data_IF_780276680041
#
_entry.id   IF_780276680041
#
_cell.length_a   1.000
_cell.length_b   1.000
_cell.length_c   1.000
_cell.angle_alpha   90.00
_cell.angle_beta   90.00
_cell.angle_gamma   90.00
#
_symmetry.space_group_name_H-M   'P 1'
#
loop_
_entity.id
_entity.type
_entity.pdbx_description
1 polymer ?
#
# COMPACT_ATOMS: atom_id res chain seq x y z
N UNK A 1 27.63 8.56 7.13
CA UNK A 1 26.25 8.00 7.21
C UNK A 1 27.31 6.15 7.88
N UNK A 2 26.47 5.54 8.78
CA UNK A 2 27.27 4.68 9.21
C UNK A 2 26.29 3.47 8.57
N UNK A 3 26.79 2.14 8.57
CA UNK A 3 26.51 1.03 8.44
C UNK A 3 25.02 0.76 8.76
N UNK A 4 24.55 0.73 10.02
CA UNK A 4 23.44 0.57 10.26
C UNK A 4 22.18 1.22 9.91
N UNK A 5 22.15 2.85 9.67
CA UNK A 5 21.70 3.64 8.93
C UNK A 5 21.15 3.11 7.12
N UNK A 6 22.74 2.45 6.65
CA UNK A 6 22.78 2.14 4.94
C UNK A 6 21.88 0.64 4.94
N UNK A 7 22.05 -0.16 5.97
CA UNK A 7 20.82 -1.37 6.11
C UNK A 7 19.43 -1.35 6.44
N UNK A 8 19.22 0.00 7.51
CA UNK A 8 17.72 0.48 7.33
C UNK A 8 17.10 1.08 5.79
N UNK A 9 17.88 1.98 4.67
CA UNK A 9 17.83 2.14 3.81
C UNK A 9 17.52 1.26 2.76
N UNK A 10 18.43 0.69 2.95
CA UNK A 10 17.97 -0.81 2.10
C UNK A 10 16.54 -1.60 2.26
N UNK A 11 16.34 -1.45 3.82
CA UNK A 11 15.47 -2.39 4.56
C UNK A 11 14.00 -1.43 3.69
N UNK A 12 13.62 -0.31 4.15
CA UNK A 12 12.98 0.50 3.47
C UNK A 12 12.81 0.04 1.46
N UNK A 13 13.87 0.34 0.91
CA UNK A 13 13.47 -0.34 -0.74
C UNK A 13 13.09 -1.48 -0.78
N UNK A 14 13.08 -2.45 -0.01
CA UNK A 14 12.36 -3.52 0.03
C UNK A 14 10.79 -3.63 0.52
N UNK A 15 10.91 -2.91 1.25
CA UNK A 15 9.34 -2.90 2.12
C UNK A 15 8.66 -2.32 1.43
N UNK A 16 9.04 -1.46 0.72
CA UNK A 16 8.35 -0.26 -0.46
C UNK A 16 8.06 -0.92 -1.75
N UNK A 17 8.89 -2.11 -2.28
CA UNK A 17 8.39 -3.20 -3.47
C UNK A 17 7.53 -3.86 -2.80
N UNK A 18 7.81 -4.55 -1.84
CA UNK A 18 6.41 -5.59 -1.37
C UNK A 18 4.97 -4.79 -1.01
N UNK A 19 4.95 -3.34 -0.84
CA UNK A 19 4.43 -2.67 -0.57
C UNK A 19 3.09 -2.54 -1.79
N UNK A 20 3.93 -1.83 -2.49
CA UNK A 20 3.42 -1.12 -3.79
C UNK A 20 2.97 -2.76 -4.90
N UNK A 21 3.49 -4.32 -4.45
CA UNK A 21 3.07 -5.33 -5.13
C UNK A 21 1.79 -5.86 -4.21
N UNK A 22 2.03 -5.92 -3.25
CA UNK A 22 0.29 -5.59 -2.19
C UNK A 22 -0.67 -4.73 -2.60
N UNK A 23 -0.36 -3.71 -3.32
CA UNK A 23 -1.43 -2.53 -3.44
C UNK A 23 -1.77 -3.09 -4.84
N UNK A 24 -1.07 -3.80 -5.96
CA UNK A 24 -1.28 -4.03 -6.98
C UNK A 24 -1.92 -5.18 -6.97
N UNK A 25 -1.41 -6.27 -6.47
CA UNK A 25 -2.46 -7.43 -5.92
C UNK A 25 -4.17 -6.72 -5.62
N UNK A 26 -3.99 -5.95 -4.55
CA UNK A 26 -5.39 -5.44 -4.19
C UNK A 26 -6.30 -4.90 -5.03
N UNK A 27 -5.91 -4.02 -6.15
CA UNK A 27 -6.07 -3.40 -7.28
C UNK A 27 -6.64 -4.37 -8.45
N UNK A 28 -5.60 -5.69 -8.50
CA UNK A 28 -6.20 -6.78 -9.45
C UNK A 28 -7.51 -7.49 -9.09
N UNK A 29 -7.52 -8.08 -7.26
CA UNK A 29 -8.84 -8.16 -7.01
C UNK A 29 -10.15 -7.73 -6.72
N UNK A 30 -9.99 -6.10 -6.77
CA UNK A 30 -10.75 -5.25 -6.92
C UNK A 30 -11.22 -5.19 -8.42
N UNK A 31 -10.41 -5.20 -9.19
CA UNK A 31 -11.14 -5.16 -10.69
C UNK A 31 -11.77 -6.45 -10.63
N UNK A 32 -11.19 -7.44 -10.40
CA UNK A 32 -11.95 -8.79 -10.54
C UNK A 32 -12.97 -9.12 -10.10
N UNK A 33 -13.31 -8.34 -8.62
CA UNK A 33 -14.55 -8.39 -8.28
C UNK A 33 -15.75 -7.54 -8.94
N UNK A 34 -14.89 -5.99 -9.39
CA UNK A 34 -15.80 -5.59 -10.32
C UNK A 34 -16.70 -5.59 -11.76
N UNK A 35 -15.38 -6.41 -12.10
CA UNK A 35 -16.22 -7.30 -13.45
C UNK A 35 -17.09 -8.17 -13.07
N UNK A 36 -16.92 -9.34 -12.01
CA UNK A 36 -17.96 -9.96 -12.07
C UNK A 36 -19.45 -9.36 -11.54
N UNK A 37 -18.94 -8.87 -10.29
CA UNK A 37 -20.65 -7.51 -10.02
C UNK A 37 -21.06 -6.83 -11.30
N UNK A 38 -20.81 -6.68 -12.28
CA UNK A 38 -21.02 -5.90 -13.58
C UNK A 38 -21.53 -7.10 -14.71
N UNK A 39 -21.00 -8.27 -14.46
CA UNK A 39 -21.62 -9.18 -14.99
C UNK A 39 -22.73 -10.21 -14.66
N UNK A 40 -22.99 -9.79 -13.24
CA UNK A 40 -23.83 -10.22 -12.64
C UNK A 40 -25.56 -9.39 -13.10
N UNK A 41 -25.12 -7.79 -13.08
CA UNK A 41 -25.91 -6.54 -12.96
C UNK A 41 -26.72 -6.69 -14.47
N UNK A 42 -25.54 -7.46 -15.23
CA UNK A 42 -26.17 -7.40 -16.89
C UNK A 42 -26.97 -8.79 -17.18
N UNK A 43 -26.88 -10.02 -16.43
CA UNK A 43 -27.49 -10.93 -15.97
C UNK A 43 -29.11 -10.63 -15.73
N UNK A 44 -29.18 -9.72 -14.41
CA UNK A 44 -30.25 -9.17 -14.35
C UNK A 44 -31.03 -8.18 -14.82
N UNK A 45 -30.23 -7.14 -15.80
CA UNK A 45 -31.21 -6.89 -17.08
C UNK A 45 -31.38 -7.55 -17.91
N UNK A 46 -30.92 -8.16 -18.67
CA UNK A 46 -31.64 -9.23 -19.38
C UNK A 46 -32.77 -10.10 -18.83
N UNK A 47 -32.87 -10.71 -17.86
CA UNK A 47 -33.65 -11.23 -17.23
C UNK A 47 -35.21 -10.48 -16.76
N UNK A 48 -34.87 -8.79 -16.59
CA UNK A 48 -36.02 -8.07 -16.28
C UNK A 48 -36.32 -7.76 -18.07
N UNK A 49 -35.99 -7.01 -18.62
CA UNK A 49 -36.11 -7.02 -20.01
C UNK A 49 -36.81 -8.30 -21.11
N UNK A 50 -36.46 -9.70 -20.88
CA UNK A 50 -36.90 -10.49 -21.39
C UNK A 50 -38.45 -10.96 -20.70
N UNK A 51 -38.69 -10.91 -19.22
CA UNK A 51 -40.25 -10.93 -18.25
C UNK A 51 -40.69 -9.73 -18.89
N UNK A 52 -40.55 -8.64 -19.47
CA UNK A 52 -41.49 -7.20 -20.18
C UNK A 52 -41.31 -8.11 -21.39
N UNK A 53 -41.07 -8.48 -22.31
CA UNK A 53 -41.24 -8.96 -23.59
C UNK A 53 -42.36 -10.35 -23.72
N UNK A 54 -42.22 -10.76 -22.49
CA UNK A 54 -43.46 -12.58 -22.42
C UNK A 54 -44.52 -11.51 -22.35
N UNK A 55 -45.01 -10.07 -21.90
CA UNK A 55 -46.29 -9.85 -22.32
C UNK A 55 -46.84 -9.73 -23.45
N UNK A 56 -45.91 -9.57 -24.41
CA UNK A 56 -46.55 -9.10 -26.01
C UNK A 56 -46.64 -10.26 -26.82
N UNK A 57 -46.13 -11.48 -26.22
CA UNK A 57 -45.66 -12.35 -27.44
C UNK A 57 -46.76 -14.11 -27.60
N UNK A 58 -46.81 -14.15 -28.95
CA UNK A 58 -48.13 -15.55 -29.17
C UNK A 58 -47.29 -16.64 -28.36
N UNK A 59 -47.94 -17.63 -27.98
CA UNK A 59 -48.04 -18.82 -27.41
C UNK A 59 -46.32 -19.72 -27.62
N UNK A 60 -46.23 -19.62 -29.23
CA UNK A 60 -44.73 -20.97 -29.81
C UNK A 60 -43.95 -19.52 -29.15
N UNK A 61 -43.37 -18.42 -29.18
CA UNK A 61 -42.42 -17.74 -28.70
C UNK A 61 -41.94 -17.97 -27.10
N UNK A 62 -43.42 -17.99 -26.39
CA UNK A 62 -43.25 -18.18 -25.15
C UNK A 62 -42.39 -19.39 -24.56
N UNK A 63 -42.52 -20.69 -25.18
CA UNK A 63 -41.75 -21.95 -24.88
C UNK A 63 -39.82 -21.34 -24.90
N UNK A 64 -39.67 -20.70 -25.64
CA UNK A 64 -38.24 -20.18 -26.22
C UNK A 64 -38.31 -19.16 -25.37
N UNK A 65 -38.83 -18.38 -24.67
CA UNK A 65 -38.42 -17.39 -23.73
C UNK A 65 -38.57 -17.40 -22.57
N UNK A 66 -39.39 -19.00 -21.92
CA UNK A 66 -38.96 -19.65 -20.89
C UNK A 66 -37.58 -20.28 -20.95
N UNK A 67 -37.18 -20.78 -21.90
CA UNK A 67 -36.03 -21.78 -22.20
C UNK A 67 -34.87 -20.50 -21.55
N UNK A 68 -34.63 -19.45 -22.11
CA UNK A 68 -34.13 -18.00 -22.12
C UNK A 68 -33.45 -18.20 -20.88
N UNK A 69 -34.92 -17.26 -20.14
CA UNK A 69 -35.19 -17.25 -18.80
C UNK A 69 -34.49 -18.32 -17.79
N UNK A 70 -34.66 -19.25 -17.88
CA UNK A 70 -33.87 -20.46 -17.34
C UNK A 70 -32.85 -20.95 -17.56
N UNK A 71 -32.36 -20.54 -18.89
CA UNK A 71 -30.76 -20.57 -18.43
C UNK A 71 -30.12 -19.15 -18.52
N UNK A 72 -30.93 -18.15 -17.94
CA UNK A 72 -30.18 -16.74 -17.37
C UNK A 72 -30.27 -17.25 -16.04
N UNK A 73 -31.37 -17.47 -15.38
CA UNK A 73 -31.29 -17.88 -14.28
C UNK A 73 -30.13 -18.68 -13.70
N UNK A 74 -29.95 -20.06 -14.33
CA UNK A 74 -28.87 -20.80 -13.99
C UNK A 74 -27.29 -20.15 -14.30
N UNK A 75 -27.26 -19.20 -15.53
CA UNK A 75 -25.92 -18.21 -15.22
C UNK A 75 -25.65 -17.73 -14.10
N UNK A 76 -27.32 -16.82 -13.85
CA UNK A 76 -27.13 -15.92 -12.34
C UNK A 76 -27.01 -16.91 -11.31
N UNK A 77 -27.13 -17.95 -10.73
CA UNK A 77 -27.34 -18.69 -9.65
C UNK A 77 -25.69 -19.72 -9.73
N UNK A 78 -24.45 -19.24 -10.87
CA UNK A 78 -23.15 -19.97 -11.16
C UNK A 78 -22.41 -18.91 -11.11
N UNK A 79 -22.27 -17.64 -11.08
CA UNK A 79 -22.14 -16.67 -10.53
C UNK A 79 -21.92 -16.27 -8.91
N UNK A 80 -22.73 -17.23 -8.03
CA UNK A 80 -22.76 -17.06 -6.96
C UNK A 80 -21.18 -17.34 -5.74
N UNK A 81 -20.94 -18.59 -6.23
CA UNK A 81 -19.41 -19.13 -5.92
C UNK A 81 -18.51 -18.07 -6.61
N UNK A 82 -18.36 -17.46 -7.59
CA UNK A 82 -17.16 -16.92 -8.42
C UNK A 82 -17.17 -15.62 -7.47
N UNK A 83 -18.33 -15.12 -7.01
CA UNK A 83 -18.75 -13.62 -6.22
C UNK A 83 -18.70 -13.83 -5.29
N UNK A 84 -18.49 -15.10 -4.46
CA UNK A 84 -18.04 -15.10 -3.15
C UNK A 84 -16.61 -14.72 -2.50
N UNK A 85 -16.25 -16.07 -3.34
CA UNK A 85 -15.10 -16.22 -3.64
C UNK A 85 -13.69 -15.11 -3.86
N UNK A 86 -14.60 -14.08 -4.84
CA UNK A 86 -13.66 -13.20 -5.39
C UNK A 86 -13.95 -11.96 -4.56
N UNK A 87 -15.07 -11.62 -3.42
CA UNK A 87 -14.83 -11.18 -2.61
C UNK A 87 -13.74 -11.63 -1.17
N UNK A 88 -13.83 -12.97 -1.36
CA UNK A 88 -12.41 -13.40 0.35
C UNK A 88 -11.33 -13.04 -0.63
N UNK A 89 -11.10 -13.45 -1.53
CA UNK A 89 -9.95 -13.01 -2.42
C UNK A 89 -9.36 -11.33 -2.08
N UNK A 90 -10.39 -10.47 -2.51
CA UNK A 90 -10.20 -8.89 -2.19
C UNK A 90 -9.58 -8.79 -0.82
N UNK A 91 -11.12 -9.46 0.22
CA UNK A 91 -10.43 -9.02 2.00
C UNK A 91 -9.11 -9.89 2.20
N UNK A 92 -8.53 -10.78 1.99
CA UNK A 92 -7.09 -11.38 1.78
C UNK A 92 -5.68 -10.59 1.48
N UNK A 93 -5.99 -9.79 0.15
CA UNK A 93 -5.47 -9.17 -0.24
C UNK A 93 -5.82 -7.41 0.78
N UNK A 94 -6.46 -7.08 1.25
CA UNK A 94 -6.84 -5.78 1.60
C UNK A 94 -5.66 -6.01 2.59
N UNK A 95 -5.90 -7.40 3.52
CA UNK A 95 -5.06 -7.24 4.40
C UNK A 95 -3.64 -7.35 4.59
N UNK A 96 -3.11 -8.43 3.50
CA UNK A 96 -1.72 -8.50 3.25
C UNK A 96 -1.76 -7.00 2.58
N UNK A 97 -2.43 -5.95 1.82
CA UNK A 97 -1.57 -4.83 1.78
C UNK A 97 -1.15 -3.76 2.91
N UNK A 98 -2.48 -4.26 3.76
CA UNK A 98 -2.37 -3.26 4.83
C UNK A 98 -1.30 -3.57 5.87
N UNK A 99 -1.09 -4.56 5.86
CA UNK A 99 0.15 -5.40 6.75
C UNK A 99 1.56 -5.21 6.20
N UNK A 100 1.49 -5.05 4.49
CA UNK A 100 2.88 -4.58 4.08
C UNK A 100 2.97 -2.62 4.17
N UNK A 101 1.86 -1.92 4.27
CA UNK A 101 2.12 -0.76 4.74
C UNK A 101 2.55 -0.76 6.03
N UNK A 102 1.98 -1.25 7.12
CA UNK A 102 2.83 -0.94 8.16
C UNK A 102 3.95 -1.12 8.14
N UNK A 103 4.40 -2.11 8.20
CA UNK A 103 5.71 -2.43 7.93
C UNK A 103 6.97 -1.83 7.28
N UNK A 104 6.60 -1.07 5.94
CA UNK A 104 7.30 -0.06 5.13
C UNK A 104 7.33 1.55 6.34
N UNK A 105 6.21 1.96 6.79
CA UNK A 105 6.48 2.47 7.84
C UNK A 105 6.64 2.55 8.80
N UNK A 106 7.19 1.21 9.84
CA UNK A 106 7.63 0.52 10.56
C UNK A 106 9.15 0.69 10.62
N UNK A 107 9.71 0.59 9.25
CA UNK A 107 10.77 0.56 8.66
C UNK A 107 11.15 1.85 8.43
N UNK A 108 10.43 2.85 7.93
CA UNK A 108 10.47 4.15 7.90
C UNK A 108 10.97 4.90 9.26
N UNK A 109 10.17 4.59 10.13
CA UNK A 109 10.35 5.30 11.69
C UNK A 109 11.64 4.70 11.82
N UNK A 110 12.07 3.65 11.51
CA UNK A 110 13.11 2.73 12.37
C UNK A 110 14.31 3.44 11.80
N UNK A 111 14.52 4.00 10.84
CA UNK A 111 15.27 4.70 9.77
C UNK A 111 15.51 5.86 10.40
N UNK A 112 14.74 6.57 10.45
CA UNK A 112 14.67 8.06 10.78
C UNK A 112 15.18 8.09 12.68
N UNK A 113 15.18 7.23 13.63
CA UNK A 113 15.15 6.76 14.63
C UNK A 113 16.98 6.63 14.61
N UNK A 114 17.47 6.04 13.59
CA UNK A 114 19.21 5.21 13.15
C UNK A 114 19.40 7.13 13.08
N UNK A 115 19.08 7.65 12.07
CA UNK A 115 19.80 9.08 11.51
C UNK A 115 19.84 9.54 11.81
N UNK A 116 18.56 10.45 13.23
CA UNK A 116 18.73 10.94 14.26
C UNK A 116 19.60 10.80 15.48
N UNK A 117 19.92 9.11 15.83
CA UNK A 117 21.03 8.83 16.62
C UNK A 117 22.26 8.87 16.27
N UNK A 118 22.63 8.55 14.80
CA UNK A 118 24.30 8.88 14.21
C UNK A 118 24.22 9.98 14.08
N UNK A 119 23.34 11.45 14.05
CA UNK A 119 23.69 12.73 13.85
C UNK A 119 24.34 13.47 15.34
N UNK A 120 23.60 12.42 16.24
CA UNK A 120 23.96 12.77 17.96
C UNK A 120 25.20 12.45 17.95
N UNK A 121 25.47 10.98 17.35
CA UNK A 121 26.84 10.53 17.73
C UNK A 121 27.80 11.19 16.85
N UNK A 122 28.12 11.50 15.76
CA UNK A 122 28.74 12.57 15.11
C UNK A 122 28.96 14.14 15.78
N UNK A 123 27.97 14.68 16.35
CA UNK A 123 28.21 15.91 16.78
C UNK A 123 28.75 15.68 18.28
N UNK A 124 28.96 14.36 18.60
CA UNK A 124 29.85 14.34 20.20
C UNK A 124 30.61 14.01 19.32
N UNK A 125 31.18 13.45 18.79
CA UNK A 125 32.87 13.41 18.11
C UNK A 125 33.09 14.65 17.42
N UNK A 126 32.76 15.33 16.67
CA UNK A 126 32.93 16.49 16.15
C UNK A 126 33.45 17.53 17.37
N UNK A 127 32.68 17.94 18.60
CA UNK A 127 33.01 18.25 20.18
C UNK A 127 33.89 17.97 20.34
N UNK A 128 34.07 16.66 20.54
CA UNK A 128 35.63 16.15 21.15
C UNK A 128 36.65 15.98 20.12
N UNK A 129 36.68 16.48 18.78
CA UNK A 129 37.54 16.04 18.18
C UNK A 129 37.87 18.06 17.60
N UNK A 130 37.20 19.10 18.72
CA UNK A 130 37.46 19.99 18.54
C UNK A 130 38.87 20.79 18.64
N UNK A 131 39.58 21.44 17.55
CA UNK A 131 40.88 21.94 17.67
C UNK A 131 40.94 22.97 19.39
N UNK A 132 41.93 22.69 19.98
CA UNK A 132 41.70 23.78 20.85
C UNK A 132 42.50 25.09 20.35
N UNK A 133 41.14 25.79 20.53
CA UNK A 133 41.44 27.60 20.20
C UNK A 133 41.83 28.12 21.10
N UNK A 134 43.44 29.00 21.14
CA UNK A 134 43.70 29.92 22.23
C UNK A 134 42.65 31.04 22.00
N UNK A 135 42.01 31.31 23.36
CA UNK A 135 41.40 32.58 23.76
C UNK A 135 41.92 33.74 23.34
N UNK A 136 41.98 34.02 22.34
CA UNK A 136 42.90 35.00 21.86
C UNK A 136 42.46 37.02 22.26
N UNK A 137 42.26 36.42 23.66
CA UNK A 137 41.88 37.68 24.88
C UNK A 137 42.86 37.15 25.84
N UNK A 138 43.49 36.08 26.21
CA UNK A 138 44.50 35.73 26.98
C UNK A 138 46.17 35.63 26.60
N UNK A 139 46.16 36.70 26.08
CA UNK A 139 47.40 36.62 26.13
C UNK A 139 48.05 37.76 27.32
N UNK A 140 48.02 36.99 28.48
CA UNK A 140 49.15 37.78 29.36
C UNK A 140 49.90 38.53 28.77
N UNK A 141 49.90 40.00 29.33
CA UNK A 141 50.83 40.87 28.67
C UNK A 141 51.96 40.59 29.96
N UNK A 142 52.75 39.54 29.17
CA UNK A 142 53.81 39.62 30.42
C UNK A 142 54.66 41.52 30.10
N UNK A 143 54.24 41.86 31.41
CA UNK A 143 54.61 43.00 31.41
C UNK A 143 56.44 43.09 31.52
N UNK A 144 56.70 43.82 30.01
CA UNK A 144 58.33 43.71 30.76
C UNK A 144 58.69 44.65 32.20
N UNK A 145 59.03 43.97 32.80
CA UNK A 145 59.56 44.69 33.92
C UNK A 145 61.30 44.95 33.31
N UNK A 146 61.71 46.03 32.70
CA UNK A 146 63.16 46.31 32.09
C UNK A 146 62.68 47.84 32.33
N UNK A 147 63.76 48.72 33.01
CA UNK A 147 63.86 49.95 32.88
C UNK A 147 62.76 50.63 34.03
N UNK A 148 63.76 50.84 35.33
CA UNK A 148 64.34 52.14 35.58
C UNK A 148 65.17 51.61 37.40
#
# INVERSE_FOLDING_TARGET
MNARTARRKRIIRVRSVEHQMAEANLARANGELANLVELAKRLETLRVDLAMAKGAVAGRALNTIGELAMRLDIAQESLTAPLSNASERRDQAGALAQSAMVKEESAVRLYERSRKAAQVEQERRDDANRPHRPRTGMRLRLIEGGAA
#
